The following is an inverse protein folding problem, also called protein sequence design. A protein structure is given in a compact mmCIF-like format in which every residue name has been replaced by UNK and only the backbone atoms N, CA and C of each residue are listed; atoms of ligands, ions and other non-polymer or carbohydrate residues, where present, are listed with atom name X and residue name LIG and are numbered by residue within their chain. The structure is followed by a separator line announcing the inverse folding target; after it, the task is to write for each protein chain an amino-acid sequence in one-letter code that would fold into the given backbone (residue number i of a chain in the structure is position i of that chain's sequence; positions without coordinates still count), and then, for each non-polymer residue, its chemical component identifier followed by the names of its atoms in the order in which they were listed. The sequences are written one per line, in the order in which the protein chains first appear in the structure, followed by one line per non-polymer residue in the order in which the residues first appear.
data_IF_833727343817
#
_entry.id   IF_833727343817
#
_cell.length_a   1.000
_cell.length_b   1.000
_cell.length_c   1.000
_cell.angle_alpha   90.00
_cell.angle_beta   90.00
_cell.angle_gamma   90.00
#
_symmetry.space_group_name_H-M   'P 1'
#
loop_
_entity.id
_entity.type
_entity.pdbx_description
1 polymer ?
#
# COMPACT_ATOMS: atom_id res chain seq x y z
N UNK A 1 -18.02 -5.68 -11.08
CA UNK A 1 -17.86 -5.39 -9.44
C UNK A 1 -16.14 -5.03 -9.63
N UNK A 2 -16.57 -3.76 -8.43
CA UNK A 2 -14.84 -3.73 -7.90
C UNK A 2 -15.38 -4.08 -6.49
N UNK A 3 -13.86 -4.02 -6.06
CA UNK A 3 -13.82 -4.74 -4.60
C UNK A 3 -14.51 -4.28 -3.64
N UNK A 4 -14.86 -2.89 -3.41
CA UNK A 4 -15.54 -2.06 -2.66
C UNK A 4 -16.99 -2.43 -2.70
N UNK A 5 -17.29 -2.68 -3.85
CA UNK A 5 -19.14 -2.75 -4.28
C UNK A 5 -19.05 -4.18 -3.55
N UNK A 6 -17.86 -5.38 -3.86
CA UNK A 6 -18.04 -6.47 -3.26
C UNK A 6 -17.90 -6.94 -1.89
N UNK A 7 -17.49 -6.13 -1.04
CA UNK A 7 -17.35 -5.89 0.09
C UNK A 7 -18.66 -4.84 0.65
N UNK A 8 -19.19 -4.88 0.45
CA UNK A 8 -20.66 -3.60 0.68
C UNK A 8 -20.19 -2.26 1.68
N UNK A 9 -18.89 -1.54 1.09
CA UNK A 9 -18.22 -0.61 1.39
C UNK A 9 -18.66 0.36 0.11
N UNK A 10 -19.67 1.05 0.03
CA UNK A 10 -19.90 2.60 -1.02
C UNK A 10 -18.91 3.86 -0.52
N UNK A 11 -18.75 3.67 0.43
CA UNK A 11 -17.83 5.21 0.97
C UNK A 11 -16.00 5.15 0.01
N UNK A 12 -15.94 4.51 0.02
CA UNK A 12 -14.43 3.50 -0.62
C UNK A 12 -14.46 3.20 -1.98
N UNK A 13 -13.16 3.03 -2.42
CA UNK A 13 -12.94 2.76 -3.98
C UNK A 13 -12.75 3.63 -5.18
N UNK A 14 -13.50 4.95 -5.14
CA UNK A 14 -13.61 5.65 -5.95
C UNK A 14 -13.04 7.50 -5.21
N UNK A 15 -12.08 8.30 -5.68
CA UNK A 15 -12.04 9.33 -5.72
C UNK A 15 -13.43 9.98 -5.90
N UNK A 16 -14.36 10.41 -5.02
CA UNK A 16 -15.29 11.61 -5.52
C UNK A 16 -15.55 11.88 -3.82
N UNK A 17 -15.49 13.33 -4.23
CA UNK A 17 -16.50 14.07 -2.94
C UNK A 17 -17.47 13.25 -2.32
N UNK A 18 -17.44 13.29 -0.85
CA UNK A 18 -18.37 13.07 0.24
C UNK A 18 -18.43 11.47 0.24
N UNK A 19 -16.87 10.80 -0.29
CA UNK A 19 -16.15 9.62 -0.06
C UNK A 19 -15.14 9.77 1.29
N UNK A 20 -14.79 8.59 1.91
CA UNK A 20 -13.86 8.36 2.50
C UNK A 20 -12.11 8.70 1.98
N UNK A 21 -11.50 9.76 2.77
CA UNK A 21 -9.55 10.21 2.12
C UNK A 21 -9.13 8.80 1.88
N UNK A 22 -9.42 7.57 1.51
CA UNK A 22 -8.23 6.59 1.12
C UNK A 22 -7.51 6.68 -0.15
N UNK A 23 -6.52 7.23 -0.13
CA UNK A 23 -5.70 7.65 -1.25
C UNK A 23 -4.67 7.11 -1.15
N UNK A 24 -3.98 6.51 -1.87
CA UNK A 24 -1.96 6.24 -2.29
C UNK A 24 -1.45 7.13 -3.47
N UNK A 25 -0.19 7.97 -2.99
CA UNK A 25 0.17 8.42 -4.30
C UNK A 25 1.85 7.30 -4.18
N UNK A 26 1.87 7.58 -5.48
CA UNK A 26 3.05 6.80 -6.31
C UNK A 26 3.80 7.69 -6.90
N UNK A 27 5.04 8.10 -6.78
CA UNK A 27 6.34 8.20 -7.72
C UNK A 27 6.32 7.53 -8.79
N UNK A 28 5.99 8.30 -9.88
CA UNK A 28 6.31 8.06 -11.19
C UNK A 28 7.67 8.59 -12.11
N UNK A 29 8.37 8.70 -11.61
CA UNK A 29 10.13 9.52 -11.97
C UNK A 29 11.12 8.28 -11.82
N UNK A 30 10.67 7.30 -11.36
CA UNK A 30 11.57 6.30 -11.10
C UNK A 30 12.33 5.65 -12.25
N UNK A 31 13.21 5.21 -11.50
CA UNK A 31 14.48 4.59 -13.03
C UNK A 31 13.68 3.18 -13.77
N UNK A 32 13.11 2.66 -12.94
CA UNK A 32 12.44 1.27 -13.59
C UNK A 32 10.67 1.56 -13.70
N UNK A 33 10.72 2.84 -13.94
CA UNK A 33 9.23 3.57 -14.35
C UNK A 33 9.58 3.93 -16.25
N UNK A 34 9.07 3.45 -17.03
CA UNK A 34 8.89 3.86 -18.18
C UNK A 34 7.27 5.13 -18.09
N UNK A 35 7.78 5.66 -17.36
CA UNK A 35 6.87 7.16 -17.75
C UNK A 35 7.01 8.15 -18.68
N UNK A 36 6.54 7.90 -19.65
CA UNK A 36 6.49 9.12 -20.75
C UNK A 36 5.02 10.19 -20.99
N UNK A 37 5.34 11.65 -21.39
CA UNK A 37 4.05 12.19 -21.67
C UNK A 37 2.94 12.19 -21.86
N UNK A 38 3.10 11.31 -23.20
CA UNK A 38 2.19 10.17 -23.86
C UNK A 38 2.01 9.04 -23.37
N UNK A 39 1.98 8.48 -22.62
CA UNK A 39 2.04 7.11 -22.27
C UNK A 39 0.98 7.14 -21.16
N UNK A 40 0.24 5.81 -21.77
CA UNK A 40 -0.72 5.34 -20.59
C UNK A 40 -0.59 5.45 -19.38
N UNK A 41 -1.24 6.04 -18.35
CA UNK A 41 -0.65 5.98 -17.10
C UNK A 41 -1.43 4.53 -16.64
N UNK A 42 -2.64 3.87 -16.99
CA UNK A 42 -2.84 2.79 -16.05
C UNK A 42 -1.93 1.57 -16.80
N UNK A 43 -1.16 1.61 -18.01
CA UNK A 43 -0.43 0.47 -17.95
C UNK A 43 1.29 0.99 -17.42
N UNK A 44 1.67 2.16 -16.78
CA UNK A 44 2.53 2.49 -16.04
C UNK A 44 2.12 1.96 -14.47
N UNK A 45 1.00 1.86 -13.99
CA UNK A 45 0.82 1.48 -12.97
C UNK A 45 0.90 0.47 -12.61
N UNK A 46 -0.16 -0.14 -13.67
CA UNK A 46 -0.23 -1.88 -13.27
C UNK A 46 0.77 -2.67 -14.12
N UNK A 47 1.83 -2.09 -14.77
CA UNK A 47 2.57 -3.43 -15.23
C UNK A 47 4.33 -2.70 -14.79
N UNK A 48 4.15 -1.49 -14.30
CA UNK A 48 5.79 -1.01 -13.99
C UNK A 48 5.84 -0.62 -12.82
N UNK A 49 5.07 -0.06 -12.11
CA UNK A 49 5.12 0.37 -10.74
C UNK A 49 5.15 -1.07 -9.66
N UNK A 50 6.03 -0.19 -8.85
CA UNK A 50 6.28 -1.13 -7.38
C UNK A 50 5.94 -0.37 -6.03
N UNK A 51 5.73 -1.67 -5.32
CA UNK A 51 5.51 -0.87 -4.12
C UNK A 51 6.67 0.09 -2.96
N UNK A 52 7.82 0.08 -4.08
CA UNK A 52 8.67 0.71 -3.22
C UNK A 52 9.09 2.14 -3.93
N UNK A 53 7.33 2.15 -5.00
CA UNK A 53 7.40 3.57 -5.52
C UNK A 53 5.81 4.17 -4.63
N UNK A 54 5.26 4.05 -3.65
CA UNK A 54 4.19 4.50 -2.98
C UNK A 54 5.34 5.41 -2.05
N UNK A 55 4.35 6.19 -2.04
CA UNK A 55 4.98 7.96 -1.43
C UNK A 55 4.31 7.93 -0.40
N UNK A 56 3.19 8.23 -0.47
CA UNK A 56 2.09 8.06 0.42
C UNK A 56 1.12 7.68 0.47
N UNK A 57 0.64 7.29 1.96
CA UNK A 57 -1.10 6.67 1.69
C UNK A 57 -1.82 6.95 3.03
N UNK A 58 -2.87 7.25 2.75
CA UNK A 58 -4.04 8.31 3.50
C UNK A 58 -5.28 6.59 3.76
N UNK A 59 -5.26 6.55 5.18
CA UNK A 59 -6.73 5.74 5.43
C UNK A 59 -7.72 6.94 6.54
N UNK A 60 -8.63 7.09 5.95
CA UNK A 60 -9.86 7.90 6.23
C UNK A 60 -9.01 9.55 6.29
N UNK A 61 -8.31 9.82 6.17
CA UNK A 61 -7.47 11.16 5.87
C UNK A 61 -6.55 11.18 6.90
N UNK A 62 -6.34 10.11 7.54
CA UNK A 62 -5.01 9.77 8.51
C UNK A 62 -3.88 9.38 7.58
N UNK A 63 -2.87 10.39 7.51
CA UNK A 63 -1.77 10.24 6.62
C UNK A 63 -0.84 8.68 7.79
N UNK A 64 -0.52 7.57 7.08
CA UNK A 64 -0.58 6.52 7.37
C UNK A 64 0.63 5.69 6.96
N UNK A 65 1.56 6.28 5.66
CA UNK A 65 3.01 6.39 5.40
C UNK A 65 3.10 7.89 4.76
N UNK A 66 4.30 7.98 5.16
CA UNK A 66 4.92 9.18 4.54
C UNK A 66 6.43 9.03 4.02
N UNK A 67 6.38 9.50 3.29
CA UNK A 67 7.72 9.45 2.12
C UNK A 67 8.15 8.45 2.10
N UNK A 68 7.61 6.64 1.95
CA UNK A 68 7.94 5.76 1.91
C UNK A 68 8.04 4.88 2.84
N UNK A 69 8.04 5.91 3.90
CA UNK A 69 8.12 5.04 5.14
C UNK A 69 6.73 4.93 6.52
N UNK A 70 6.47 3.85 6.73
CA UNK A 70 5.05 3.57 7.67
C UNK A 70 5.26 4.48 8.96
N UNK A 71 4.40 5.11 8.90
CA UNK A 71 4.30 6.34 10.55
C UNK A 71 3.65 5.55 11.80
N UNK A 72 3.13 4.52 11.37
CA UNK A 72 2.02 3.93 12.90
C UNK A 72 2.95 2.18 13.27
N UNK A 73 3.73 2.67 12.59
CA UNK A 73 4.66 1.11 13.26
C UNK A 73 5.97 1.51 13.16
N UNK A 74 6.78 0.87 14.28
CA UNK A 74 7.97 0.58 13.96
C UNK A 74 8.79 -1.05 13.93
N UNK A 75 9.11 -0.78 12.24
CA UNK A 75 9.61 -1.77 11.80
C UNK A 75 10.56 -2.49 12.11
N UNK A 76 11.56 -2.20 12.99
CA UNK A 76 12.57 -3.00 13.72
C UNK A 76 11.78 -3.67 14.62
N UNK A 77 10.94 -3.17 15.55
CA UNK A 77 10.47 -3.80 16.64
C UNK A 77 9.35 -4.84 16.26
N UNK A 78 8.32 -5.11 14.99
CA UNK A 78 7.84 -5.47 14.27
C UNK A 78 8.08 -6.68 14.00
N UNK A 79 9.75 -6.77 13.15
CA UNK A 79 10.26 -7.63 12.85
C UNK A 79 11.10 -8.72 13.66
N UNK A 80 11.43 -7.90 14.76
CA UNK A 80 11.79 -8.57 16.18
C UNK A 80 10.73 -9.09 16.82
N UNK A 81 9.48 -9.13 16.64
CA UNK A 81 8.11 -9.79 16.88
C UNK A 81 8.10 -10.75 16.19
N UNK A 82 8.11 -10.75 15.00
CA UNK A 82 7.41 -11.54 14.17
C UNK A 82 9.06 -12.80 13.87
N UNK A 83 10.09 -12.69 14.41
CA UNK A 83 10.80 -13.43 14.41
C UNK A 83 10.46 -14.55 15.28
N UNK A 84 9.94 -13.69 16.35
CA UNK A 84 9.83 -14.27 17.87
C UNK A 84 8.46 -15.82 17.81
N UNK A 85 7.67 -14.81 17.23
CA UNK A 85 6.37 -15.64 16.82
C UNK A 85 6.80 -17.16 15.72
N UNK A 86 7.94 -17.00 14.94
CA UNK A 86 7.87 -18.29 13.79
C UNK A 86 8.17 -18.98 14.29
N UNK A 87 9.49 -18.29 15.05
CA UNK A 87 10.23 -19.59 15.61
C UNK A 87 9.67 -20.26 16.58
N UNK A 88 8.48 -19.98 17.71
CA UNK A 88 7.76 -20.68 18.55
C UNK A 88 6.48 -21.53 17.56
N UNK A 89 5.52 -20.60 16.45
CA UNK A 89 4.92 -21.71 15.71
C UNK A 89 6.32 -22.91 15.16
N UNK A 90 7.61 -22.95 14.44
CA UNK A 90 8.20 -23.87 14.40
C UNK A 90 8.44 -24.67 15.33
N UNK A 91 8.81 -24.28 16.54
CA UNK A 91 8.66 -25.90 17.42
C UNK A 91 7.79 -26.31 17.73
N UNK A 92 6.28 -25.58 17.43
CA UNK A 92 4.96 -26.31 17.85
C UNK A 92 4.47 -27.07 16.65
N UNK A 93 5.07 -27.13 15.09
CA UNK A 93 4.75 -28.04 14.14
C UNK A 93 5.85 -29.37 14.02
N UNK A 94 6.75 -29.05 14.46
CA UNK A 94 8.28 -29.75 14.78
C UNK A 94 7.96 -30.79 16.19
N UNK A 95 6.41 -30.77 16.51
CA UNK A 95 6.42 -31.63 17.40
C UNK A 95 5.41 -32.62 16.63
#
# INVERSE_FOLDING_TARGET
MTAATALNLPEIGSLVTGKKADVVAVDLERCHQMYLPEADIYSALVYSAKSSDVRHVWVDGQMVVGDGRPLTADAANLLQKAKIQAAAIRQQVCR
#
